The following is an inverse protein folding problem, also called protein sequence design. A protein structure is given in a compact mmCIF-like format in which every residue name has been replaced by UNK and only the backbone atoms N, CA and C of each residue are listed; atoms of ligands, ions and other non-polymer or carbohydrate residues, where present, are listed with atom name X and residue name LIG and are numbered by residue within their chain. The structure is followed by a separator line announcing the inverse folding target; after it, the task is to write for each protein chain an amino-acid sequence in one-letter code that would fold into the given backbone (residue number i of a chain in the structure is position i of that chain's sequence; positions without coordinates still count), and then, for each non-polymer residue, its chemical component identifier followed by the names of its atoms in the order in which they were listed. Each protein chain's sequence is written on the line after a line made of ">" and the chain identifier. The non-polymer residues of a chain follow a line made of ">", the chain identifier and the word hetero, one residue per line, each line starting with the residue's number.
data_IF_476058915915
#
_entry.id   IF_476058915915
#
_cell.length_a   1.000
_cell.length_b   1.000
_cell.length_c   1.000
_cell.angle_alpha   90.00
_cell.angle_beta   90.00
_cell.angle_gamma   90.00
#
_symmetry.space_group_name_H-M   'P 1'
#
loop_
_entity.id
_entity.type
_entity.pdbx_description
1 polymer ?
#
# COMPACT_ATOMS: atom_id res chain seq x y z
N UNK A 1 29.38 -19.44 -5.33
CA UNK A 1 28.24 -19.17 -5.04
C UNK A 1 27.35 -19.74 -5.31
N UNK A 2 26.14 -20.85 -5.43
CA UNK A 2 25.09 -20.70 -5.18
C UNK A 2 25.18 -21.98 -4.04
N UNK A 3 26.34 -22.01 -3.11
CA UNK A 3 25.99 -22.41 -1.64
C UNK A 3 26.06 -21.26 -0.84
N UNK A 4 26.42 -20.24 -1.09
CA UNK A 4 26.19 -19.27 -0.09
C UNK A 4 24.66 -18.71 -0.20
N UNK A 5 24.63 -18.57 -1.87
CA UNK A 5 22.56 -18.75 -2.00
C UNK A 5 21.50 -19.56 -1.16
N UNK A 6 22.15 -20.27 -1.50
CA UNK A 6 21.66 -21.43 -0.34
C UNK A 6 21.44 -21.52 0.70
N UNK A 7 22.52 -21.03 1.83
CA UNK A 7 22.58 -20.66 3.04
C UNK A 7 21.40 -19.76 3.68
N UNK A 8 21.29 -18.25 2.25
CA UNK A 8 20.85 -17.19 2.96
C UNK A 8 19.25 -17.34 2.55
N UNK A 9 18.49 -18.86 1.90
CA UNK A 9 17.22 -18.93 1.76
C UNK A 9 16.30 -19.07 3.37
N UNK A 10 15.27 -18.66 4.12
CA UNK A 10 15.16 -18.56 5.22
C UNK A 10 14.39 -19.48 4.96
N UNK A 11 14.14 -20.38 6.06
CA UNK A 11 13.15 -21.52 6.09
C UNK A 11 11.80 -21.25 6.41
N UNK A 12 11.08 -21.42 5.98
CA UNK A 12 9.63 -20.95 5.67
C UNK A 12 8.88 -20.83 7.53
N UNK A 13 9.46 -21.60 8.61
CA UNK A 13 8.97 -21.47 9.91
C UNK A 13 10.14 -20.91 10.68
N UNK A 14 11.12 -20.08 9.65
CA UNK A 14 11.85 -19.44 10.88
C UNK A 14 11.38 -17.54 9.99
N UNK A 15 10.40 -17.49 9.07
CA UNK A 15 10.31 -16.41 8.40
C UNK A 15 10.20 -15.20 9.83
N UNK A 16 9.32 -15.56 10.23
CA UNK A 16 8.81 -14.27 11.27
C UNK A 16 10.13 -14.06 12.03
N UNK A 17 11.11 -14.98 12.73
CA UNK A 17 12.20 -14.38 13.04
C UNK A 17 13.33 -13.12 12.41
N UNK A 18 13.34 -14.03 11.24
CA UNK A 18 14.10 -13.36 10.53
C UNK A 18 13.53 -12.04 10.33
N UNK A 19 12.32 -11.47 9.64
CA UNK A 19 11.49 -10.46 9.57
C UNK A 19 12.20 -9.46 10.85
N UNK A 20 11.57 -9.89 12.00
CA UNK A 20 11.75 -9.64 13.03
C UNK A 20 13.45 -9.04 13.23
N UNK A 21 13.71 -9.68 12.97
CA UNK A 21 15.60 -9.23 12.96
C UNK A 21 15.53 -8.15 11.92
N UNK A 22 15.33 -8.58 10.83
CA UNK A 22 15.43 -6.98 9.73
C UNK A 22 14.76 -5.90 9.89
N UNK A 23 14.19 -5.53 11.20
CA UNK A 23 13.16 -4.54 11.51
C UNK A 23 14.17 -3.76 11.86
N UNK A 24 14.33 -4.63 13.43
CA UNK A 24 15.46 -4.10 14.80
C UNK A 24 16.58 -3.92 14.00
N UNK A 25 17.51 -4.60 12.98
CA UNK A 25 18.68 -4.17 12.00
C UNK A 25 18.27 -2.75 11.19
N UNK A 26 16.88 -2.57 10.62
CA UNK A 26 16.77 -1.40 9.96
C UNK A 26 16.57 -0.02 11.09
N UNK A 27 16.01 -0.26 12.06
CA UNK A 27 15.78 0.33 13.20
C UNK A 27 17.24 1.01 13.98
N UNK A 28 18.32 0.30 13.86
CA UNK A 28 19.56 0.38 14.26
C UNK A 28 20.46 1.24 13.64
N UNK A 29 20.59 0.63 12.05
CA UNK A 29 21.10 2.15 10.79
C UNK A 29 20.62 2.90 10.98
N UNK A 30 19.33 3.40 11.43
CA UNK A 30 18.66 4.62 11.55
C UNK A 30 19.22 5.36 12.71
N UNK A 31 19.22 4.55 13.98
CA UNK A 31 19.65 4.69 14.70
C UNK A 31 21.32 5.56 15.22
N UNK A 32 21.89 4.58 14.02
CA UNK A 32 23.20 5.17 13.66
C UNK A 32 23.55 6.17 13.08
N UNK A 33 22.91 5.98 12.30
CA UNK A 33 22.80 6.92 11.07
C UNK A 33 22.84 8.85 12.08
N UNK A 34 21.51 8.92 12.68
CA UNK A 34 21.30 9.52 13.22
C UNK A 34 22.22 10.48 14.23
N UNK A 35 22.70 9.06 15.17
CA UNK A 35 23.78 9.56 16.24
C UNK A 35 24.82 9.61 16.06
N UNK A 36 25.49 9.06 14.00
CA UNK A 36 27.23 9.46 14.18
C UNK A 36 27.01 10.30 12.80
N UNK A 37 26.13 11.21 12.28
CA UNK A 37 25.98 11.81 11.48
C UNK A 37 26.95 12.97 11.01
N UNK A 38 27.26 13.67 12.71
CA UNK A 38 28.53 14.62 12.22
C UNK A 38 30.11 13.99 13.22
N UNK A 39 30.06 12.99 13.36
CA UNK A 39 31.44 12.06 13.96
C UNK A 39 31.50 10.91 12.72
N UNK A 40 31.33 10.70 11.75
CA UNK A 40 31.39 9.80 10.75
C UNK A 40 31.04 9.75 9.41
N UNK A 41 32.13 10.31 8.33
CA UNK A 41 32.12 10.77 7.27
C UNK A 41 30.95 9.75 6.59
N UNK A 42 30.27 10.59 5.42
CA UNK A 42 29.07 9.95 5.39
C UNK A 42 29.46 8.46 3.95
N UNK A 43 31.29 8.17 3.81
CA UNK A 43 31.78 7.16 2.98
C UNK A 43 31.52 5.59 4.09
N UNK A 44 31.62 5.64 5.18
CA UNK A 44 31.44 4.28 6.46
C UNK A 44 30.19 4.51 6.76
N UNK A 45 29.40 5.20 7.07
CA UNK A 45 27.40 5.34 7.19
C UNK A 45 27.42 4.21 5.97
N UNK A 46 27.10 4.69 4.54
CA UNK A 46 26.83 4.46 3.45
C UNK A 46 27.44 2.92 3.35
N UNK A 47 28.79 2.77 3.22
CA UNK A 47 29.11 0.94 3.53
C UNK A 47 27.96 0.40 4.59
N UNK A 48 28.02 0.52 5.21
CA UNK A 48 27.16 -0.25 6.68
C UNK A 48 25.77 0.04 5.87
N UNK A 49 25.32 0.96 5.86
CA UNK A 49 23.74 0.92 5.27
C UNK A 49 23.47 0.27 4.07
N UNK A 50 24.17 -0.01 3.15
CA UNK A 50 24.32 -0.75 1.61
C UNK A 50 24.53 -2.03 1.97
N UNK A 51 25.49 -2.34 2.94
CA UNK A 51 25.49 -3.35 3.35
C UNK A 51 24.49 -4.42 4.26
N UNK A 52 23.95 -3.32 5.02
CA UNK A 52 22.49 -4.21 5.74
C UNK A 52 21.06 -4.25 4.73
N UNK A 53 21.38 -2.76 3.64
CA UNK A 53 20.20 -2.79 2.97
C UNK A 53 20.37 -4.13 1.50
N UNK A 54 21.89 -4.64 1.29
CA UNK A 54 21.85 -5.82 0.22
C UNK A 54 21.46 -6.67 0.86
N UNK A 55 21.76 -7.58 2.45
CA UNK A 55 21.36 -8.45 3.41
C UNK A 55 20.26 -8.70 3.13
N UNK A 56 19.42 -7.72 3.60
CA UNK A 56 18.09 -7.38 3.56
C UNK A 56 16.97 -8.02 2.41
N UNK A 57 17.63 -7.17 1.35
CA UNK A 57 17.19 -6.77 0.31
C UNK A 57 17.65 -8.41 -0.54
N UNK A 58 18.69 -8.88 -0.54
CA UNK A 58 19.10 -10.53 -0.85
C UNK A 58 18.14 -11.56 0.02
N UNK A 59 17.76 -11.89 1.06
CA UNK A 59 16.62 -12.13 1.65
C UNK A 59 15.31 -12.15 1.68
N UNK A 60 15.37 -11.07 1.33
CA UNK A 60 13.49 -10.75 0.54
C UNK A 60 13.45 -11.12 -0.87
N UNK A 61 14.66 -10.95 -1.66
CA UNK A 61 14.24 -11.54 -2.78
C UNK A 61 14.48 -13.24 -3.00
N UNK A 62 15.22 -13.89 -2.44
CA UNK A 62 15.43 -15.44 -2.20
C UNK A 62 14.26 -16.06 -1.21
N UNK A 63 13.28 -15.26 -0.69
CA UNK A 63 12.30 -15.60 0.11
C UNK A 63 11.36 -15.93 -1.07
N UNK A 64 10.96 -17.31 -1.27
CA UNK A 64 10.13 -18.20 -2.16
C UNK A 64 8.49 -17.90 -2.08
N UNK A 65 8.18 -17.33 -3.24
CA UNK A 65 6.58 -16.48 -2.73
C UNK A 65 5.65 -18.07 -2.93
N UNK A 66 5.05 -18.18 -1.77
CA UNK A 66 4.07 -19.41 -1.63
C UNK A 66 3.02 -18.95 -1.77
N UNK A 67 2.57 -19.01 -2.32
CA UNK A 67 0.84 -18.85 -2.83
C UNK A 67 0.63 -17.27 -3.87
N UNK A 68 -0.65 -16.71 -4.24
CA UNK A 68 -1.00 -15.69 -4.55
C UNK A 68 -0.52 -14.65 -4.39
N UNK A 69 0.38 -14.65 -3.02
CA UNK A 69 0.06 -13.64 -1.88
C UNK A 69 1.46 -13.52 -1.32
N UNK A 70 2.30 -12.60 -0.86
CA UNK A 70 3.23 -12.57 -0.30
C UNK A 70 3.14 -12.60 1.61
N UNK A 71 3.43 -13.82 2.62
CA UNK A 71 3.66 -13.91 3.59
C UNK A 71 3.45 -12.97 4.29
N UNK A 72 2.83 -12.11 5.26
CA UNK A 72 3.55 -11.20 6.24
C UNK A 72 5.10 -10.97 6.99
N UNK A 73 5.92 -11.81 7.07
CA UNK A 73 7.61 -12.10 7.07
C UNK A 73 7.80 -11.43 5.58
N UNK A 74 7.60 -11.86 4.69
CA UNK A 74 8.09 -11.28 3.44
C UNK A 74 7.73 -9.63 3.32
N UNK A 75 6.51 -9.38 3.04
CA UNK A 75 5.86 -7.98 3.29
C UNK A 75 7.04 -7.57 4.03
N UNK A 76 7.29 -7.33 5.38
CA UNK A 76 7.89 -7.05 6.43
C UNK A 76 9.48 -6.74 5.95
N UNK A 77 10.03 -8.06 4.95
CA UNK A 77 11.50 -7.41 4.52
C UNK A 77 11.64 -6.69 3.32
N UNK A 78 10.37 -6.65 2.44
CA UNK A 78 10.17 -5.42 1.57
C UNK A 78 10.31 -4.29 2.01
N UNK A 79 9.55 -4.40 3.32
CA UNK A 79 9.50 -2.41 3.73
C UNK A 79 10.91 -2.18 4.29
N UNK A 80 11.83 -3.56 5.42
CA UNK A 80 12.82 -3.22 6.13
C UNK A 80 13.85 -2.64 4.74
N UNK A 81 13.70 -3.21 3.41
CA UNK A 81 14.28 -3.45 2.58
C UNK A 81 14.67 -1.82 1.73
N UNK A 82 13.00 -1.47 1.68
CA UNK A 82 12.80 -0.27 1.00
C UNK A 82 13.86 0.70 2.04
N UNK A 83 13.27 0.71 3.09
CA UNK A 83 13.59 1.87 4.31
C UNK A 83 15.40 2.07 4.29
N UNK A 84 15.49 0.44 4.26
CA UNK A 84 16.89 0.55 3.97
C UNK A 84 17.95 1.23 3.20
N UNK A 85 17.62 0.64 1.69
CA UNK A 85 17.80 1.18 0.28
C UNK A 85 17.65 2.90 1.05
N UNK A 86 16.57 3.86 1.17
CA UNK A 86 16.29 4.79 1.35
C UNK A 86 17.85 5.98 2.21
N UNK A 87 17.64 5.27 3.40
CA UNK A 87 18.83 5.78 4.46
C UNK A 87 20.51 5.54 3.53
N UNK A 88 20.31 4.85 2.87
CA UNK A 88 21.91 4.36 1.57
C UNK A 88 21.95 5.29 0.84
N UNK A 89 20.61 5.12 0.38
CA UNK A 89 20.71 6.28 -0.97
C UNK A 89 20.72 8.28 -0.39
N UNK A 90 20.53 8.07 1.00
CA UNK A 90 20.82 9.38 1.48
C UNK A 90 22.22 9.73 1.60
N UNK A 91 23.06 8.70 2.28
CA UNK A 91 24.34 8.85 2.16
C UNK A 91 25.22 8.75 1.34
N UNK A 92 24.72 7.99 -0.19
CA UNK A 92 25.00 8.47 -1.14
C UNK A 92 25.22 9.74 -1.68
N UNK A 93 23.59 10.82 -2.02
CA UNK A 93 23.98 11.99 -2.13
C UNK A 93 24.61 12.64 -1.20
N UNK A 94 24.86 12.78 0.41
CA UNK A 94 25.95 13.23 0.69
C UNK A 94 27.54 13.31 0.10
N UNK A 95 27.54 11.74 -0.38
CA UNK A 95 29.17 12.09 -0.97
C UNK A 95 29.20 12.40 -2.02
N UNK A 96 27.99 12.52 -2.78
CA UNK A 96 28.18 13.18 -4.37
C UNK A 96 27.94 14.70 -4.13
N UNK A 97 28.02 14.82 -2.88
CA UNK A 97 27.99 16.76 -2.47
C UNK A 97 26.61 16.96 -2.56
N UNK A 98 25.54 16.72 -2.41
CA UNK A 98 24.62 17.06 -1.84
C UNK A 98 24.70 17.79 -0.80
N UNK A 99 24.21 19.27 -0.36
CA UNK A 99 24.32 19.70 0.83
C UNK A 99 22.48 19.78 1.30
N UNK A 100 23.03 19.29 2.65
CA UNK A 100 21.52 18.88 2.76
C UNK A 100 20.48 17.62 2.39
N UNK A 101 21.14 16.60 1.64
CA UNK A 101 19.94 15.67 1.27
C UNK A 101 18.52 16.28 0.75
N UNK A 102 18.02 15.85 2.22
CA UNK A 102 16.34 15.80 2.16
C UNK A 102 15.80 17.59 1.81
N UNK A 103 16.85 18.39 1.62
CA UNK A 103 16.48 19.88 1.39
C UNK A 103 16.80 19.95 -0.41
N UNK A 104 17.68 19.45 -0.60
CA UNK A 104 17.85 19.26 -2.23
C UNK A 104 16.91 18.71 -2.95
N UNK A 105 16.01 19.59 -3.62
CA UNK A 105 14.72 19.07 -4.41
C UNK A 105 15.25 18.07 -5.36
N UNK A 106 16.29 18.36 -6.36
CA UNK A 106 16.81 17.72 -7.27
C UNK A 106 17.61 16.50 -6.77
N UNK A 107 17.90 16.31 -5.61
CA UNK A 107 18.46 15.21 -4.78
C UNK A 107 17.31 14.38 -4.22
N UNK A 108 15.91 14.70 -4.27
CA UNK A 108 14.96 13.89 -3.46
C UNK A 108 14.41 13.66 -4.68
N UNK A 109 14.04 13.77 -6.18
CA UNK A 109 13.49 13.60 -7.29
C UNK A 109 14.28 11.92 -7.14
N UNK A 110 15.55 12.17 -7.53
CA UNK A 110 16.13 10.29 -8.12
C UNK A 110 16.23 9.50 -7.22
N UNK A 111 16.12 10.04 -5.50
CA UNK A 111 16.02 8.96 -4.45
C UNK A 111 14.30 8.67 -4.48
N UNK A 112 13.41 9.07 -4.97
CA UNK A 112 12.21 9.12 -5.31
C UNK A 112 11.97 8.33 -6.28
N UNK A 113 12.52 8.28 -7.19
CA UNK A 113 12.07 7.63 -8.38
C UNK A 113 13.18 6.31 -8.35
N UNK A 114 14.26 5.86 -7.60
CA UNK A 114 14.98 4.48 -7.70
C UNK A 114 13.99 3.70 -6.43
N UNK A 115 13.47 4.64 -5.41
CA UNK A 115 12.90 3.53 -4.73
C UNK A 115 11.39 3.28 -5.07
N UNK A 116 10.96 4.36 -5.89
CA UNK A 116 10.04 3.88 -6.80
C UNK A 116 10.17 3.09 -7.94
N UNK A 117 11.08 2.77 -8.55
CA UNK A 117 11.46 1.30 -8.80
C UNK A 117 11.50 0.17 -8.46
N UNK A 118 12.23 0.15 -7.36
CA UNK A 118 12.23 -0.73 -6.48
C UNK A 118 10.86 -1.50 -5.76
N UNK A 119 10.16 -0.68 -5.34
CA UNK A 119 8.96 -0.50 -5.12
C UNK A 119 7.73 -1.28 -6.45
N UNK A 120 7.93 -0.76 -7.89
CA UNK A 120 7.48 -1.30 -9.07
C UNK A 120 7.98 -2.73 -9.45
N UNK A 121 8.99 -3.28 -9.02
CA UNK A 121 9.73 -4.30 -8.72
C UNK A 121 8.70 -5.38 -8.37
N UNK A 122 9.19 -5.32 -6.64
CA UNK A 122 8.47 -6.03 -5.76
C UNK A 122 6.85 -6.54 -6.05
N UNK A 123 6.25 -4.98 -6.50
CA UNK A 123 4.75 -5.54 -6.53
C UNK A 123 4.21 -5.89 -7.76
N UNK A 124 5.07 -5.81 -8.89
CA UNK A 124 4.75 -6.45 -10.39
C UNK A 124 5.09 -8.44 -9.80
N UNK A 125 6.87 -7.91 -9.69
CA UNK A 125 7.48 -9.92 -9.39
C UNK A 125 7.03 -10.33 -8.44
N UNK A 126 6.50 -9.86 -7.08
CA UNK A 126 6.11 -10.53 -5.76
C UNK A 126 4.29 -9.97 -5.48
N UNK A 127 4.04 -9.37 -6.13
CA UNK A 127 2.24 -8.94 -6.00
C UNK A 127 2.07 -8.60 -4.94
N UNK A 128 3.17 -7.92 -4.73
CA UNK A 128 2.90 -7.02 -3.24
C UNK A 128 1.87 -5.82 -3.23
N UNK A 129 1.16 -6.01 -2.47
CA UNK A 129 0.13 -4.58 -2.33
C UNK A 129 0.96 -3.24 -1.38
N UNK A 130 1.34 -3.33 -0.05
CA UNK A 130 2.00 -2.53 0.64
C UNK A 130 3.50 -2.04 -0.37
N UNK A 131 4.05 -2.83 -1.30
CA UNK A 131 4.99 -2.07 -2.03
C UNK A 131 4.29 -0.80 -3.41
N UNK A 132 3.18 -1.50 -3.82
CA UNK A 132 2.37 -0.55 -4.46
C UNK A 132 1.67 0.77 -3.23
N UNK A 133 1.87 0.90 -2.22
CA UNK A 133 1.54 1.91 -1.33
C UNK A 133 2.77 2.99 -0.92
N UNK A 134 3.80 2.21 -0.66
CA UNK A 134 5.17 2.66 -1.11
C UNK A 134 5.37 3.27 -2.23
N UNK A 135 5.44 2.81 -3.44
CA UNK A 135 5.55 3.34 -4.70
C UNK A 135 4.79 4.44 -5.05
N UNK A 136 3.89 4.14 -4.85
CA UNK A 136 2.54 5.66 -4.89
C UNK A 136 2.77 7.04 -3.73
N UNK A 137 3.26 6.59 -2.56
CA UNK A 137 4.07 7.56 -1.59
C UNK A 137 5.70 8.32 -2.71
N UNK A 138 5.96 7.37 -3.01
CA UNK A 138 7.71 7.90 -3.09
C UNK A 138 7.31 8.62 -4.70
N UNK A 139 6.66 8.14 -5.79
CA UNK A 139 6.02 8.75 -6.59
C UNK A 139 5.52 10.35 -6.28
N UNK A 140 4.93 10.61 -5.51
CA UNK A 140 4.08 11.57 -5.27
C UNK A 140 5.60 12.12 -4.65
N UNK A 141 6.66 12.21 -3.43
CA UNK A 141 7.65 13.16 -3.04
C UNK A 141 8.44 13.34 -4.33
N UNK A 142 8.29 12.16 -5.55
CA UNK A 142 9.42 13.13 -6.56
C UNK A 142 8.56 13.79 -7.33
N UNK A 143 7.41 13.51 -7.76
CA UNK A 143 6.17 14.88 -8.35
C UNK A 143 6.66 16.12 -7.76
N UNK A 144 6.27 16.19 -6.39
CA UNK A 144 6.56 17.24 -5.55
C UNK A 144 7.87 17.85 -5.86
N UNK A 145 8.99 17.12 -5.20
CA UNK A 145 10.31 17.01 -5.65
C UNK A 145 11.00 17.75 -6.83
N UNK A 146 10.29 17.23 -8.15
CA UNK A 146 10.63 17.72 -9.44
C UNK A 146 10.22 19.15 -9.38
N UNK A 147 8.82 18.97 -9.49
CA UNK A 147 7.87 20.62 -9.40
C UNK A 147 8.82 22.05 -8.85
N UNK A 148 9.35 21.14 -7.24
CA UNK A 148 10.09 22.14 -6.29
C UNK A 148 11.51 22.53 -7.24
N UNK A 149 12.03 21.58 -7.91
CA UNK A 149 13.10 21.83 -8.42
C UNK A 149 13.06 22.32 -9.88
N UNK A 150 12.20 22.22 -10.60
CA UNK A 150 12.33 22.67 -11.88
C UNK A 150 11.89 23.91 -11.97
N UNK A 151 10.49 24.21 -10.91
CA UNK A 151 9.83 25.40 -11.55
C UNK A 151 10.09 26.86 -9.85
N UNK A 152 10.89 26.06 -9.56
CA UNK A 152 10.66 26.73 -8.51
C UNK A 152 9.83 27.94 -7.31
N UNK A 153 9.21 26.92 -7.52
CA UNK A 153 7.45 27.58 -6.94
C UNK A 153 7.71 28.29 -5.61
N UNK A 154 7.08 29.94 -5.74
CA UNK A 154 6.96 30.38 -4.58
C UNK A 154 5.69 30.13 -3.40
N UNK A 155 5.94 29.44 -2.77
CA UNK A 155 4.47 29.37 -1.61
C UNK A 155 4.14 27.96 -1.90
N UNK A 156 2.61 27.46 -0.91
CA UNK A 156 2.33 26.23 -0.84
C UNK A 156 1.51 26.19 -1.82
N UNK A 157 0.59 26.98 -2.96
CA UNK A 157 -0.39 27.10 -3.21
C UNK A 157 -0.19 26.25 -5.10
N UNK A 158 1.30 25.75 -5.40
CA UNK A 158 1.45 24.73 -6.28
C UNK A 158 1.64 23.72 -5.76
N UNK A 159 2.21 23.18 -4.91
CA UNK A 159 1.91 21.72 -3.87
C UNK A 159 0.57 21.61 -3.55
N UNK A 160 -0.17 22.40 -3.38
CA UNK A 160 -1.32 22.21 -3.11
C UNK A 160 -2.44 21.60 -3.87
N UNK A 161 -2.33 22.39 -5.70
CA UNK A 161 -2.68 21.84 -6.83
C UNK A 161 -2.22 20.39 -7.04
N UNK A 162 -0.81 20.33 -6.76
CA UNK A 162 -0.34 19.14 -7.03
C UNK A 162 -1.11 17.75 -6.42
N UNK A 163 -0.75 17.91 -5.17
CA UNK A 163 -1.38 16.99 -4.18
C UNK A 163 -3.20 16.79 -4.88
N UNK A 164 -3.79 17.77 -5.19
CA UNK A 164 -5.02 17.51 -5.44
C UNK A 164 -4.97 16.77 -6.84
N UNK A 165 -4.26 16.45 -7.57
CA UNK A 165 -4.19 16.19 -8.79
C UNK A 165 -3.31 14.67 -8.45
N UNK A 166 -2.60 14.31 -7.84
CA UNK A 166 -2.34 13.16 -7.13
C UNK A 166 -3.39 12.12 -6.28
N UNK A 167 -4.18 12.94 -5.48
CA UNK A 167 -5.64 12.22 -5.05
C UNK A 167 -6.28 11.78 -6.06
N UNK A 168 -6.44 12.87 -7.20
CA UNK A 168 -7.28 12.63 -8.63
C UNK A 168 -6.31 11.15 -9.39
N UNK A 169 -5.54 11.02 -9.81
CA UNK A 169 -4.57 10.21 -10.30
C UNK A 169 -4.64 9.08 -9.83
N UNK A 170 -4.46 8.95 -8.66
CA UNK A 170 -4.63 7.73 -7.39
C UNK A 170 -5.35 6.80 -7.05
N UNK A 171 -6.97 7.95 -7.40
CA UNK A 171 -8.31 7.18 -7.33
C UNK A 171 -8.74 6.58 -8.53
N UNK A 172 -8.36 7.45 -9.65
CA UNK A 172 -8.45 6.79 -10.96
C UNK A 172 -7.92 5.30 -10.96
N UNK A 173 -6.56 5.77 -10.85
CA UNK A 173 -5.39 4.33 -10.82
C UNK A 173 -6.26 3.59 -9.84
N UNK A 174 -6.83 3.33 -8.46
CA UNK A 174 -7.28 2.38 -8.02
C UNK A 174 -8.70 1.78 -8.53
N UNK A 175 -9.61 2.53 -9.53
CA UNK A 175 -11.32 2.10 -10.17
C UNK A 175 -10.20 1.52 -11.68
N UNK A 176 -9.03 1.23 -12.23
CA UNK A 176 -8.68 0.65 -13.20
C UNK A 176 -7.99 -0.59 -12.49
N UNK A 177 -7.49 -0.62 -11.42
CA UNK A 177 -7.09 -1.47 -10.78
C UNK A 177 -8.28 -2.34 -10.19
N UNK A 178 -9.18 -2.43 -9.86
CA UNK A 178 -10.27 -2.47 -8.75
C UNK A 178 -10.50 -4.02 -9.26
N UNK A 179 -10.90 -4.33 -10.66
CA UNK A 179 -10.59 -5.35 -11.29
C UNK A 179 -9.72 -6.63 -11.45
N UNK A 180 -8.59 -6.38 -11.70
CA UNK A 180 -7.88 -7.61 -11.97
C UNK A 180 -6.73 -7.77 -10.60
N UNK A 181 -6.97 -6.20 -9.85
CA UNK A 181 -5.67 -6.42 -8.42
C UNK A 181 -6.25 -5.67 -7.83
N UNK A 182 -7.95 -5.77 -6.95
CA UNK A 182 -8.28 -5.23 -5.63
C UNK A 182 -7.28 -4.63 -4.44
N UNK A 183 -6.21 -5.53 -4.06
CA UNK A 183 -5.45 -5.13 -2.93
C UNK A 183 -4.33 -3.71 -3.67
N UNK A 184 -4.12 -3.77 -4.94
CA UNK A 184 -3.74 -2.73 -5.40
C UNK A 184 -4.03 -1.67 -5.59
N UNK A 185 -5.59 -1.47 -5.98
CA UNK A 185 -6.86 -0.98 -5.72
C UNK A 185 -7.04 -0.06 -4.59
N UNK A 186 -6.74 -0.83 -3.24
CA UNK A 186 -7.06 -0.29 -2.06
C UNK A 186 -6.04 0.28 -1.69
N UNK A 187 -4.49 -0.23 -2.00
CA UNK A 187 -3.59 0.71 -1.50
C UNK A 187 -3.21 1.79 -2.24
N UNK A 188 -3.63 1.95 -3.52
CA UNK A 188 -3.86 3.21 -4.28
C UNK A 188 -4.93 4.30 -3.74
N UNK A 189 -6.08 3.93 -3.13
CA UNK A 189 -6.92 4.21 -2.16
C UNK A 189 -6.09 5.02 -1.06
N UNK A 190 -5.21 4.32 -0.54
CA UNK A 190 -4.41 4.70 0.86
C UNK A 190 -3.68 5.72 0.41
N UNK A 191 -2.67 5.57 -0.63
CA UNK A 191 -2.18 6.82 -1.15
C UNK A 191 -3.35 8.28 -1.46
N UNK A 192 -4.38 8.16 -1.94
CA UNK A 192 -5.01 8.92 -2.31
C UNK A 192 -4.97 9.90 -1.20
N UNK A 193 -5.65 9.22 -0.23
CA UNK A 193 -6.08 9.57 1.26
C UNK A 193 -4.62 10.07 1.83
N UNK A 194 -3.95 9.40 2.13
CA UNK A 194 -2.47 10.11 2.02
C UNK A 194 -2.06 11.54 1.53
N UNK A 195 -2.25 12.04 0.54
CA UNK A 195 -2.04 12.98 -0.45
C UNK A 195 -3.20 13.72 0.06
N UNK A 196 -4.58 13.63 0.27
CA UNK A 196 -5.33 14.44 1.19
C UNK A 196 -4.99 14.76 2.32
N UNK A 197 -4.66 14.29 3.58
CA UNK A 197 -4.10 14.29 4.82
C UNK A 197 -2.71 15.53 4.31
N UNK A 198 -1.74 15.14 3.66
CA UNK A 198 -0.50 16.23 3.32
C UNK A 198 -1.43 17.06 3.07
N UNK A 199 -2.10 17.62 1.68
CA UNK A 199 -2.66 18.78 1.29
C UNK A 199 -3.67 19.09 2.79
N UNK A 200 -3.79 18.76 3.17
CA UNK A 200 -4.89 19.26 4.78
C UNK A 200 -3.66 19.52 5.68
N UNK A 201 -2.66 19.26 5.70
CA UNK A 201 -1.23 19.55 6.42
C UNK A 201 -0.40 20.82 6.25
N UNK A 202 -1.15 21.13 4.63
CA UNK A 202 -0.27 22.33 4.05
C UNK A 202 -1.04 23.55 4.98
N UNK A 203 -2.95 23.43 5.25
CA UNK A 203 -3.69 24.69 5.57
C UNK A 203 -3.28 24.74 6.98
N UNK A 204 -2.59 23.55 7.95
CA UNK A 204 -2.97 23.92 9.47
C UNK A 204 -1.99 25.52 9.95
N UNK A 205 -0.67 25.36 9.56
CA UNK A 205 -0.12 26.91 9.98
C UNK A 205 -0.74 27.79 10.21
N UNK A 206 -1.67 28.24 9.07
CA UNK A 206 -2.41 29.08 8.73
C UNK A 206 -3.63 29.40 9.85
N UNK A 207 -4.05 28.07 9.62
CA UNK A 207 -4.85 28.03 10.67
C UNK A 207 -5.19 28.04 12.29
N UNK A 208 -3.53 27.60 12.72
CA UNK A 208 -3.32 28.04 13.67
C UNK A 208 -3.11 29.51 14.18
N UNK A 209 -2.15 30.26 13.57
CA UNK A 209 -2.06 31.96 13.45
C UNK A 209 -3.44 32.27 13.45
N UNK A 210 -4.48 31.85 13.34
CA UNK A 210 -5.61 32.48 13.04
C UNK A 210 -6.12 32.27 14.69
N UNK A 211 -5.97 31.12 15.31
CA UNK A 211 -6.47 30.82 16.92
C UNK A 211 -5.48 32.09 17.75
N UNK A 212 -4.42 32.65 17.10
CA UNK A 212 -3.76 33.29 18.42
C UNK A 212 -3.73 35.04 18.11
N UNK A 213 -5.14 35.38 17.47
CA UNK A 213 -5.82 36.69 17.36
C UNK A 213 -5.21 37.45 15.97
N UNK A 214 -4.35 36.89 15.47
CA UNK A 214 -4.19 37.47 13.81
C UNK A 214 -5.04 37.02 12.87
N UNK A 215 -5.82 37.69 12.09
CA UNK A 215 -6.63 37.61 11.54
C UNK A 215 -6.43 37.26 10.15
N UNK A 216 -6.39 35.85 9.43
CA UNK A 216 -5.82 35.20 7.93
C UNK A 216 -7.35 35.10 7.45
N UNK A 217 -7.09 34.82 6.21
CA UNK A 217 -8.26 34.51 5.39
C UNK A 217 -8.45 32.78 5.32
N UNK A 218 -9.67 32.25 5.51
CA UNK A 218 -10.30 31.09 5.55
C UNK A 218 -9.48 30.67 4.42
N UNK A 219 -9.42 28.78 4.67
CA UNK A 219 -8.93 28.09 3.66
C UNK A 219 -9.78 28.18 2.32
N UNK A 220 -11.03 28.64 2.20
CA UNK A 220 -11.72 28.88 1.13
C UNK A 220 -12.95 27.40 1.08
N UNK A 221 -14.25 27.84 0.73
CA UNK A 221 -14.87 26.33 1.08
C UNK A 221 -15.11 25.71 0.07
N UNK A 222 -14.07 25.94 -1.52
CA UNK A 222 -13.76 24.82 -1.65
C UNK A 222 -13.23 23.61 -1.51
N UNK A 223 -12.00 24.44 -0.91
CA UNK A 223 -11.04 23.14 -0.38
C UNK A 223 -11.03 22.33 0.73
N UNK A 224 -12.19 22.97 1.54
CA UNK A 224 -13.19 22.59 2.87
C UNK A 224 -14.23 21.59 2.41
N UNK A 225 -14.62 21.81 1.33
CA UNK A 225 -15.95 21.30 0.75
C UNK A 225 -15.01 19.97 0.27
N UNK A 226 -13.50 20.01 -0.52
CA UNK A 226 -12.95 19.13 -0.87
C UNK A 226 -11.90 17.87 -0.31
N UNK A 227 -12.11 18.49 1.27
CA UNK A 227 -11.56 17.49 2.22
C UNK A 227 -12.23 16.94 2.76
N UNK A 228 -13.32 17.04 2.77
CA UNK A 228 -15.12 16.77 3.63
C UNK A 228 -15.19 15.95 2.19
N UNK A 229 -15.21 15.73 1.30
CA UNK A 229 -15.50 14.58 0.16
C UNK A 229 -14.86 13.92 0.44
N UNK A 230 -13.44 14.17 0.59
CA UNK A 230 -12.44 13.19 0.75
C UNK A 230 -12.17 12.27 2.23
N UNK A 231 -12.98 12.44 3.04
CA UNK A 231 -12.94 11.65 4.26
C UNK A 231 -14.07 11.12 4.32
N UNK A 232 -14.98 11.55 3.65
CA UNK A 232 -16.34 11.07 3.98
C UNK A 232 -16.13 9.42 2.68
N UNK A 233 -14.99 10.36 1.58
CA UNK A 233 -15.10 8.80 0.82
C UNK A 233 -14.60 7.72 1.01
N UNK A 234 -13.66 7.97 1.65
CA UNK A 234 -13.00 7.21 2.54
C UNK A 234 -13.41 6.59 3.05
N UNK A 235 -14.40 7.21 4.24
CA UNK A 235 -15.35 6.26 5.01
C UNK A 235 -16.04 5.46 4.28
N UNK A 236 -16.93 5.99 3.29
CA UNK A 236 -17.97 5.12 2.48
C UNK A 236 -16.56 3.83 2.01
N UNK A 237 -16.02 3.74 1.24
CA UNK A 237 -15.24 3.14 0.74
C UNK A 237 -14.61 2.09 2.10
N UNK A 238 -14.75 2.31 2.59
CA UNK A 238 -14.02 1.87 3.95
C UNK A 238 -15.26 0.73 4.75
N UNK A 239 -16.45 1.05 4.21
CA UNK A 239 -17.63 0.86 4.73
C UNK A 239 -18.38 -0.36 3.53
N UNK A 240 -18.12 -0.36 2.47
CA UNK A 240 -18.18 -0.68 1.68
C UNK A 240 -17.31 -2.31 1.28
N UNK A 241 -16.38 -2.03 1.29
CA UNK A 241 -14.98 -2.88 0.75
C UNK A 241 -14.49 -3.68 2.37
N UNK A 242 -14.64 -2.91 3.48
CA UNK A 242 -14.49 -3.55 4.78
C UNK A 242 -12.95 -3.74 4.70
N UNK A 243 -12.22 -2.11 4.45
CA UNK A 243 -10.87 -2.37 4.64
C UNK A 243 -10.81 -0.94 5.75
N UNK A 244 -9.53 -1.21 6.40
CA UNK A 244 -9.46 -0.54 7.53
C UNK A 244 -8.83 0.54 7.60
N UNK A 245 -7.58 0.27 6.32
CA UNK A 245 -6.97 1.39 6.07
C UNK A 245 -7.51 2.69 5.62
N UNK A 246 -8.04 2.62 4.60
CA UNK A 246 -9.37 3.64 3.94
C UNK A 246 -10.16 3.93 5.27
N UNK A 247 -10.08 3.57 6.37
CA UNK A 247 -11.12 4.06 7.44
C UNK A 247 -10.30 5.37 8.41
N UNK A 248 -8.97 4.55 8.62
CA UNK A 248 -8.16 5.34 9.54
C UNK A 248 -7.34 6.71 9.09
N UNK A 249 -7.63 6.68 7.88
CA UNK A 249 -7.11 7.79 6.95
C UNK A 249 -8.16 8.39 6.65
N UNK A 250 -9.66 8.36 6.13
CA UNK A 250 -10.55 9.16 6.40
C UNK A 250 -10.82 9.77 7.64
N UNK A 251 -10.97 8.83 8.67
CA UNK A 251 -11.16 9.89 9.82
C UNK A 251 -10.02 10.92 10.30
N UNK A 252 -8.80 10.66 9.75
CA UNK A 252 -7.69 11.55 10.21
C UNK A 252 -8.19 12.79 8.98
N UNK A 253 -8.95 12.71 7.99
CA UNK A 253 -8.79 14.22 7.06
C UNK A 253 -9.94 14.53 7.33
N UNK A 254 -10.74 13.90 8.00
CA UNK A 254 -12.19 14.52 8.53
C UNK A 254 -11.57 15.46 10.14
N UNK A 255 -10.73 14.72 10.65
CA UNK A 255 -10.17 15.31 11.92
C UNK A 255 -9.50 16.85 11.72
N UNK A 256 -8.96 16.75 10.67
CA UNK A 256 -8.07 17.96 9.89
C UNK A 256 -9.09 18.93 9.18
N UNK A 257 -10.19 18.34 8.64
CA UNK A 257 -11.06 19.66 8.26
C UNK A 257 -11.70 19.85 9.24
N UNK A 258 -12.08 19.22 10.48
CA UNK A 258 -12.81 20.32 11.69
C UNK A 258 -11.58 21.20 12.14
N UNK A 259 -10.33 20.34 12.16
CA UNK A 259 -8.99 21.73 12.79
C UNK A 259 -9.24 22.81 12.15
N UNK A 260 -9.40 22.79 11.14
CA UNK A 260 -9.50 23.91 9.42
C UNK A 260 -10.38 24.75 9.96
N UNK A 261 -11.89 24.31 9.70
CA UNK A 261 -13.02 24.61 9.33
C UNK A 261 -13.50 25.42 10.66
N UNK A 262 -13.01 24.59 11.83
CA UNK A 262 -13.47 24.82 13.00
C UNK A 262 -13.72 26.63 14.56
N UNK A 263 -12.26 27.18 13.52
CA UNK A 263 -12.11 28.10 14.37
C UNK A 263 -13.25 29.24 13.65
N UNK A 264 -13.94 30.14 14.68
CA UNK A 264 -15.23 31.35 14.17
C UNK A 264 -14.31 32.22 13.13
N UNK A 265 -14.95 32.54 11.92
CA UNK A 265 -15.12 33.34 11.27
C UNK A 265 -14.68 34.69 11.69
N UNK A 266 -14.77 35.92 11.02
CA UNK A 266 -14.75 37.03 11.52
C UNK A 266 -15.79 37.71 11.96
N UNK A 267 -17.76 37.24 11.85
CA UNK A 267 -18.51 37.54 12.13
C UNK A 267 -18.99 37.14 13.36
N UNK A 268 -18.17 35.65 14.26
CA UNK A 268 -18.21 35.38 15.48
C UNK A 268 -18.80 33.75 15.32
N UNK A 269 -19.12 32.95 16.33
CA UNK A 269 -19.92 31.56 16.54
C UNK A 269 -21.13 31.84 15.50
N UNK A 270 -21.02 31.07 14.34
CA UNK A 270 -22.58 31.19 13.47
C UNK A 270 -22.85 29.57 12.90
N UNK A 271 -23.91 29.47 13.31
CA UNK A 271 -24.39 28.46 12.89
C UNK A 271 -24.30 28.51 11.37
N UNK A 272 -24.68 29.33 10.63
CA UNK A 272 -24.55 29.49 9.47
C UNK A 272 -23.51 29.39 8.49
N UNK A 273 -23.24 28.12 7.73
CA UNK A 273 -22.16 27.35 7.06
C UNK A 273 -21.76 26.00 7.32
N UNK A 274 -20.75 25.58 7.53
CA UNK A 274 -20.73 24.18 7.53
C UNK A 274 -21.34 23.60 8.64
N UNK A 275 -21.57 24.03 9.95
CA UNK A 275 -22.48 23.31 10.97
C UNK A 275 -23.86 23.06 10.00
N UNK A 276 -24.42 23.52 9.96
CA UNK A 276 -26.07 23.71 8.94
C UNK A 276 -25.92 22.95 7.80
N UNK A 277 -24.68 22.33 6.99
CA UNK A 277 -24.56 22.02 5.81
C UNK A 277 -24.71 20.52 6.66
N UNK A 278 -23.56 20.14 7.31
CA UNK A 278 -23.04 18.85 8.27
C UNK A 278 -24.17 18.36 8.77
N UNK A 279 -25.18 19.72 9.69
CA UNK A 279 -26.79 18.78 10.20
C UNK A 279 -27.48 18.27 8.60
N UNK A 280 -27.60 19.32 7.84
CA UNK A 280 -28.47 18.30 6.70
C UNK A 280 -27.85 17.49 5.98
N UNK A 281 -26.90 16.83 5.74
CA UNK A 281 -26.23 15.84 5.23
C UNK A 281 -26.43 14.43 6.04
N UNK A 282 -26.11 15.04 7.39
CA UNK A 282 -26.38 13.86 8.43
C UNK A 282 -27.61 13.74 8.72
N UNK A 283 -28.61 14.79 8.63
CA UNK A 283 -30.39 14.14 8.73
C UNK A 283 -30.49 13.52 7.01
N UNK A 284 -29.99 13.53 6.03
CA UNK A 284 -30.18 13.36 4.82
C UNK A 284 -29.75 11.78 5.01
N UNK A 285 -28.91 11.73 5.09
CA UNK A 285 -27.95 10.01 4.67
C UNK A 285 -28.73 9.53 6.00
N UNK A 286 -29.35 9.78 7.45
CA UNK A 286 -29.80 8.86 7.46
C UNK A 286 -31.18 8.76 7.98
N UNK A 287 -32.10 9.47 7.26
CA UNK A 287 -33.18 9.64 6.95
C UNK A 287 -33.46 8.15 5.79
N UNK A 288 -32.18 8.30 4.39
CA UNK A 288 -32.28 7.90 3.68
C UNK A 288 -32.08 5.77 3.94
N UNK A 289 -30.94 6.04 5.10
CA UNK A 289 -30.40 4.42 5.99
C UNK A 289 -31.46 4.10 6.78
N UNK A 290 -32.64 4.66 7.42
CA UNK A 290 -33.68 3.79 8.43
C UNK A 290 -34.87 3.89 6.92
N UNK A 291 -34.43 4.08 5.80
CA UNK A 291 -35.76 3.73 5.15
C UNK A 291 -36.27 2.13 5.17
N UNK A 292 -37.27 1.65 5.17
CA UNK A 292 -37.55 0.16 5.58
C UNK A 292 -37.78 -0.51 3.96
N UNK A 293 -36.50 -1.39 4.39
CA UNK A 293 -36.01 -2.26 2.96
C UNK A 293 -37.11 -2.70 2.51
N UNK A 294 -37.59 -2.90 1.42
CA UNK A 294 -38.09 -4.02 0.86
C UNK A 294 -38.14 -5.40 1.31
N UNK A 295 -38.17 -6.04 1.60
CA UNK A 295 -38.39 -7.72 1.89
C UNK A 295 -37.61 -8.23 0.70
N UNK A 296 -36.36 -8.55 1.31
CA UNK A 296 -35.35 -9.31 -0.07
C UNK A 296 -36.19 -10.12 -1.15
N UNK A 297 -36.19 -10.17 -2.24
CA UNK A 297 -36.79 -11.50 -2.76
C UNK A 297 -36.08 -12.34 -2.43
N UNK A 298 -37.17 -13.57 -2.40
CA UNK A 298 -36.67 -14.76 -1.67
C UNK A 298 -35.23 -14.98 -2.27
N UNK A 299 -34.24 -16.28 -1.64
CA UNK A 299 -33.30 -16.91 -2.38
C UNK A 299 -33.34 -17.34 -3.52
N UNK A 300 -32.96 -17.79 -4.62
CA UNK A 300 -33.68 -18.67 -5.61
C UNK A 300 -33.57 -19.91 -5.40
N UNK A 301 -32.89 -19.99 -4.40
CA UNK A 301 -32.79 -22.09 -3.69
C UNK A 301 -33.48 -21.79 -2.32
N UNK A 302 -34.27 -21.06 -1.88
CA UNK A 302 -35.45 -20.70 -1.00
C UNK A 302 -36.90 -22.47 -1.29
N UNK A 303 -36.83 -22.09 -2.44
CA UNK A 303 -38.09 -23.32 -2.75
C UNK A 303 -37.63 -24.89 -3.34
N UNK A 304 -36.01 -24.99 -3.63
CA UNK A 304 -35.42 -25.78 -3.99
C UNK A 304 -35.38 -27.19 -3.00
N UNK A 305 -35.59 -28.27 -3.81
CA UNK A 305 -35.64 -29.58 -2.74
C UNK A 305 -34.47 -29.91 -1.83
N UNK A 306 -34.43 -29.93 -0.75
CA UNK A 306 -33.39 -30.57 -0.01
C UNK A 306 -32.47 -31.47 -0.82
N UNK A 307 -31.03 -31.17 -1.18
CA UNK A 307 -30.31 -31.70 -1.60
C UNK A 307 -30.20 -33.37 -1.44
N UNK A 308 -30.51 -34.25 -2.36
CA UNK A 308 -30.29 -36.06 -1.64
C UNK A 308 -29.41 -36.18 -0.65
N UNK A 309 -29.84 -37.20 0.35
CA UNK A 309 -28.70 -37.79 1.40
C UNK A 309 -27.64 -37.96 0.32
N UNK A 310 -26.24 -37.62 0.88
CA UNK A 310 -24.93 -37.87 -0.12
C UNK A 310 -25.32 -39.31 0.24
N UNK A 311 -25.48 -39.36 -1.39
CA UNK A 311 -25.19 -41.12 -1.46
C UNK A 311 -24.60 -41.65 -0.24
N UNK A 312 -24.57 -42.88 0.10
CA UNK A 312 -23.51 -43.68 0.97
C UNK A 312 -22.45 -43.81 0.05
N UNK A 313 -21.32 -43.42 0.50
CA UNK A 313 -20.30 -43.85 -0.15
C UNK A 313 -20.09 -45.17 0.00
N UNK A 314 -20.22 -46.03 -0.90
CA UNK A 314 -19.95 -46.77 -1.29
C UNK A 314 -18.44 -47.44 -0.88
N UNK A 315 -17.84 -47.94 0.29
CA UNK A 315 -16.94 -47.91 0.92
C UNK A 315 -15.70 -48.23 -0.13
N UNK A 316 -15.13 -46.95 -0.42
CA UNK A 316 -14.45 -47.27 -2.08
C UNK A 316 -13.39 -48.46 -1.50
N UNK A 317 -13.62 -49.84 -1.99
CA UNK A 317 -12.88 -50.68 -2.01
C UNK A 317 -10.76 -49.98 -2.13
N UNK A 318 -10.54 -50.03 -0.16
CA UNK A 318 -9.62 -49.60 -0.72
C UNK A 318 -8.28 -49.93 -1.74
N UNK A 319 -7.85 -49.34 -2.64
CA UNK A 319 -6.67 -49.97 -3.36
C UNK A 319 -5.56 -50.66 -2.95
N UNK A 320 -5.60 -50.62 -1.72
CA UNK A 320 -4.35 -51.49 -1.04
C UNK A 320 -4.57 -52.86 -0.99
N UNK A 321 -6.00 -53.58 -1.01
CA UNK A 321 -6.13 -54.99 -1.46
C UNK A 321 -4.97 -55.89 -2.81
N UNK A 322 -4.80 -54.68 -3.56
CA UNK A 322 -3.97 -55.61 -4.36
C UNK A 322 -2.36 -55.25 -4.25
N UNK A 323 -1.59 -54.96 -3.06
CA UNK A 323 -0.42 -54.80 -2.82
C UNK A 323 0.20 -56.05 -1.91
N UNK A 324 -0.75 -57.05 -1.69
CA UNK A 324 -0.33 -58.50 -1.50
C UNK A 324 -0.90 -59.96 -2.63
N UNK A 325 -1.46 -59.28 -3.45
CA UNK A 325 -1.54 -60.55 -4.41
C UNK A 325 -0.57 -61.00 -5.62
N UNK A 326 0.38 -62.08 -5.03
CA UNK A 326 0.46 -62.99 -5.77
C UNK A 326 1.43 -62.54 -6.76
N UNK A 327 2.53 -62.68 -7.22
CA UNK A 327 3.58 -62.58 -8.48
C UNK A 327 3.14 -63.58 -9.62
N UNK A 328 2.96 -61.95 -10.39
CA UNK A 328 2.17 -62.69 -11.90
C UNK A 328 2.85 -63.34 -12.74
N UNK A 329 2.80 -64.64 -13.37
CA UNK A 329 3.35 -65.31 -14.05
C UNK A 329 3.87 -64.66 -15.36
N UNK A 330 4.76 -65.22 -16.16
CA UNK A 330 5.90 -64.14 -16.45
C UNK A 330 4.95 -64.16 -17.82
N UNK A 331 3.86 -63.04 -19.04
CA UNK A 331 3.62 -62.84 -20.03
C UNK A 331 4.98 -63.17 -21.05
N UNK A 332 4.91 -63.79 -21.83
CA UNK A 332 5.08 -64.15 -23.35
C UNK A 332 5.30 -62.83 -23.87
N UNK A 333 6.54 -62.82 -24.54
CA UNK A 333 6.53 -61.66 -25.29
C UNK A 333 5.86 -61.68 -26.82
N UNK A 334 4.29 -61.21 -27.00
CA UNK A 334 3.79 -60.92 -28.77
C UNK A 334 4.72 -59.43 -28.80
N UNK A 335 5.31 -59.61 -29.72
CA UNK A 335 5.18 -60.33 -31.11
C UNK A 335 4.57 -59.48 -32.22
N UNK A 336 5.11 -58.45 -32.97
CA UNK A 336 4.86 -57.79 -34.01
C UNK A 336 3.87 -56.75 -34.30
N UNK A 337 3.85 -55.89 -35.20
CA UNK A 337 3.17 -55.73 -36.28
C UNK A 337 2.27 -54.20 -36.08
N UNK A 338 2.53 -53.02 -36.38
CA UNK A 338 2.96 -52.43 -37.38
C UNK A 338 2.97 -50.65 -37.80
N UNK A 339 3.67 -50.33 -38.26
CA UNK A 339 2.98 -48.38 -37.66
C UNK A 339 2.36 -47.97 -39.48
N UNK A 340 1.26 -47.76 -39.20
CA UNK A 340 0.21 -46.46 -40.38
C UNK A 340 -0.25 -45.66 -40.23
N UNK A 341 -0.80 -44.88 -40.61
CA UNK A 341 -2.26 -43.87 -40.81
C UNK A 341 -2.06 -42.65 -40.13
N UNK A 342 -2.02 -41.47 -40.07
CA UNK A 342 -2.58 -40.62 -41.29
C UNK A 342 -3.93 -40.22 -40.94
N UNK A 343 -4.25 -38.94 -40.55
CA UNK A 343 -5.02 -38.06 -41.51
C UNK A 343 -5.16 -36.53 -40.64
N UNK A 344 -4.53 -35.97 -41.10
CA UNK A 344 -5.30 -34.55 -41.17
C UNK A 344 -5.94 -33.91 -40.15
N UNK A 345 -6.25 -32.82 -39.66
CA UNK A 345 -6.52 -31.54 -40.14
C UNK A 345 -5.63 -30.30 -39.51
#
# INVERSE_FOLDING_TARGET
>A
MAAVLAALRPEPHRGDQVAAGAVVLAVAIYVLDARFASTWGAGIRFVIDALAAFAVGALAVQSPVEGERPRAYQSVLYIATFFLVAVTLNNLADILGADNPPQASGTVVWIAILLLALCVWFATRRNSAIMTLLGAVSFAFAVEAFIDWVFDPHGLTTFRWILLLLVLAFTLASLSARGDRPRHAVQLVNAAGLSAVALAVTFVPESIITFQGSRLHGVGAGWELFLLACGFGLAAYAAVDREAGPAYIGVLVLALFVLIAGPAGRDGASLIGWPIVLLLMAGGMLAIGLRPSRPLPPAPDAGAPPPPPPTPMTPSESPTDHLFGEPDPPTEPLGGDDPTEVHDR
#
